data_IF_809298875767
#
_entry.id   IF_809298875767
#
_cell.length_a   1.000
_cell.length_b   1.000
_cell.length_c   1.000
_cell.angle_alpha   90.00
_cell.angle_beta   90.00
_cell.angle_gamma   90.00
#
_symmetry.space_group_name_H-M   'P 1'
#
loop_
_entity.id
_entity.type
_entity.pdbx_description
1 polymer ?
#
# COMPACT_ATOMS: atom_id res chain seq x y z
N UNK A 1 1.15 2.94 -16.27
CA UNK A 1 1.40 3.75 -14.49
C UNK A 1 1.52 2.44 -13.66
N UNK A 2 2.45 1.85 -13.28
CA UNK A 2 2.61 1.09 -12.35
C UNK A 2 2.19 1.52 -11.00
N UNK A 3 2.46 2.58 -10.70
CA UNK A 3 1.77 3.11 -9.59
C UNK A 3 0.27 3.50 -9.21
N UNK A 4 -0.56 3.87 -10.43
CA UNK A 4 -1.64 4.04 -10.74
C UNK A 4 -2.75 2.38 -10.67
N UNK A 5 -1.74 1.14 -10.93
CA UNK A 5 -2.25 -0.01 -10.94
C UNK A 5 -2.14 -0.60 -9.96
N UNK A 6 -0.80 -0.41 -8.98
CA UNK A 6 -0.90 -0.87 -7.84
C UNK A 6 -2.03 0.09 -6.44
N UNK A 7 -1.96 1.20 -6.77
CA UNK A 7 -3.68 1.81 -6.18
C UNK A 7 -4.72 0.91 -6.41
N UNK A 8 -4.90 1.22 -7.43
CA UNK A 8 -6.37 0.33 -8.40
C UNK A 8 -6.53 -1.17 -7.48
N UNK A 9 -5.11 -1.69 -7.53
CA UNK A 9 -5.73 -3.22 -6.87
C UNK A 9 -5.86 -3.60 -5.38
N UNK A 10 -5.11 -2.05 -4.78
CA UNK A 10 -5.51 -1.34 -3.17
C UNK A 10 -6.71 -1.43 -3.31
N UNK A 11 -7.85 -0.95 -3.62
CA UNK A 11 -8.58 0.18 -3.48
C UNK A 11 -9.45 -1.26 -3.43
N UNK A 12 -9.32 -2.43 -4.83
CA UNK A 12 -9.68 -3.28 -4.85
C UNK A 12 -9.77 -4.26 -4.06
N UNK A 13 -8.84 -5.14 -3.00
CA UNK A 13 -9.02 -5.71 -1.72
C UNK A 13 -9.63 -4.98 -0.64
N UNK A 14 -9.41 -3.94 -0.35
CA UNK A 14 -9.84 -3.52 0.59
C UNK A 14 -11.48 -3.17 0.50
N UNK A 15 -12.18 -2.54 -0.77
CA UNK A 15 -13.53 -2.55 -0.72
C UNK A 15 -13.48 -4.58 -1.04
N UNK A 16 -12.97 -5.22 -1.32
CA UNK A 16 -13.46 -6.47 -1.30
C UNK A 16 -13.18 -7.15 0.73
N UNK A 17 -12.62 -6.59 1.48
CA UNK A 17 -12.10 -6.46 2.96
C UNK A 17 -13.84 -6.03 3.39
N UNK A 18 -14.41 -4.98 3.13
CA UNK A 18 -15.64 -4.38 3.66
C UNK A 18 -16.75 -5.07 3.38
N UNK A 19 -16.81 -5.62 1.67
CA UNK A 19 -17.96 -6.28 1.15
C UNK A 19 -18.22 -7.75 1.18
N UNK A 20 -17.27 -8.43 1.51
CA UNK A 20 -16.79 -10.15 1.19
C UNK A 20 -17.63 -10.48 2.76
N UNK A 21 -18.85 -11.76 2.47
CA UNK A 21 -19.03 -12.30 3.52
C UNK A 21 -17.83 -13.09 3.93
N UNK A 22 -18.22 -13.33 5.19
CA UNK A 22 -17.07 -14.31 5.71
C UNK A 22 -16.51 -15.64 4.86
N UNK A 23 -15.46 -15.84 4.65
CA UNK A 23 -15.36 -16.95 3.68
C UNK A 23 -13.90 -17.15 3.31
N UNK A 24 -13.26 -18.14 4.20
CA UNK A 24 -11.60 -18.29 4.06
C UNK A 24 -11.19 -18.29 2.66
N UNK A 25 -11.87 -18.52 1.73
CA UNK A 25 -11.26 -18.98 0.46
C UNK A 25 -11.40 -17.25 -0.53
N UNK A 26 -12.04 -16.45 0.32
CA UNK A 26 -12.48 -14.76 -0.16
C UNK A 26 -11.41 -14.34 0.30
N UNK A 27 -10.80 -14.60 1.67
CA UNK A 27 -9.89 -14.01 2.40
C UNK A 27 -8.64 -14.02 2.05
N UNK A 28 -8.58 -15.51 1.34
CA UNK A 28 -7.11 -15.67 0.99
C UNK A 28 -6.57 -15.46 -0.52
N UNK A 29 -8.04 -15.03 -1.42
CA UNK A 29 -8.08 -14.40 -2.67
C UNK A 29 -7.38 -13.21 -2.41
N UNK A 30 -7.86 -12.34 -1.56
CA UNK A 30 -7.35 -10.96 -1.25
C UNK A 30 -5.96 -10.59 -0.67
N UNK A 31 -5.90 -11.40 0.55
CA UNK A 31 -4.58 -11.70 0.97
C UNK A 31 -3.66 -11.82 -0.27
N UNK A 32 -3.44 -13.03 -0.89
CA UNK A 32 -3.01 -13.47 -1.86
C UNK A 32 -2.58 -11.64 -3.31
N UNK A 33 -3.68 -11.48 -3.60
CA UNK A 33 -3.92 -9.70 -4.46
C UNK A 33 -2.86 -9.08 -3.69
N UNK A 34 -3.28 -8.88 -2.20
CA UNK A 34 -2.42 -7.74 -1.67
C UNK A 34 -0.68 -8.11 -1.52
N UNK A 35 -0.71 -9.48 -1.32
CA UNK A 35 0.71 -9.56 -1.07
C UNK A 35 1.56 -9.74 -2.29
N UNK A 36 0.69 -9.99 -3.85
CA UNK A 36 1.62 -10.00 -5.33
C UNK A 36 1.89 -8.08 -5.35
N UNK A 37 0.73 -7.34 -4.65
CA UNK A 37 0.84 -5.77 -5.15
C UNK A 37 1.81 -5.47 -4.41
N UNK A 38 2.13 -5.59 -3.29
CA UNK A 38 3.12 -5.07 -1.41
C UNK A 38 4.26 -5.49 -2.76
N UNK A 39 4.48 -7.08 -2.97
CA UNK A 39 5.77 -7.81 -3.72
C UNK A 39 6.30 -6.80 -4.82
N UNK A 40 5.48 -6.70 -5.33
CA UNK A 40 5.75 -5.84 -7.10
C UNK A 40 6.22 -4.19 -6.50
N UNK A 41 5.43 -3.87 -5.44
CA UNK A 41 5.89 -2.26 -4.84
C UNK A 41 7.50 -2.33 -5.00
N UNK A 42 7.78 -2.83 -3.91
CA UNK A 42 8.98 -3.22 -2.74
C UNK A 42 9.97 -3.41 -4.21
N UNK A 43 9.99 -4.52 -4.86
CA UNK A 43 10.62 -5.18 -5.89
C UNK A 43 10.89 -3.82 -6.49
N UNK A 44 10.18 -3.08 -7.03
CA UNK A 44 10.45 -1.82 -7.97
C UNK A 44 11.30 -0.39 -7.31
N UNK A 45 10.52 -0.59 -6.94
CA UNK A 45 10.78 0.92 -5.59
C UNK A 45 12.48 0.80 -5.37
N UNK A 46 12.96 -0.86 -4.54
CA UNK A 46 14.32 -0.85 -4.68
C UNK A 46 15.44 -1.15 -5.82
N UNK A 47 14.79 -1.64 -6.77
CA UNK A 47 15.27 -1.41 -8.23
C UNK A 47 15.85 0.17 -8.69
N UNK A 48 14.34 1.07 -8.26
CA UNK A 48 14.62 2.26 -8.81
C UNK A 48 15.94 2.97 -8.17
N UNK A 49 15.29 2.93 -6.74
CA UNK A 49 16.37 3.57 -6.08
C UNK A 49 17.90 3.25 -6.38
N UNK A 50 18.25 1.82 -6.52
CA UNK A 50 19.68 1.74 -6.89
C UNK A 50 20.25 2.07 -7.80
N UNK A 51 19.36 2.25 -9.16
CA UNK A 51 20.09 3.31 -10.23
C UNK A 51 19.59 4.69 -10.03
N UNK A 52 18.79 5.40 -8.93
CA UNK A 52 19.33 7.03 -8.48
C UNK A 52 20.40 6.78 -7.90
N UNK A 53 20.83 5.95 -7.26
CA UNK A 53 21.91 6.12 -6.49
C UNK A 53 23.46 5.69 -6.28
N UNK A 54 24.36 6.81 -6.51
CA UNK A 54 25.68 6.21 -7.10
C UNK A 54 26.20 5.02 -6.05
N UNK A 55 27.31 3.79 -6.48
CA UNK A 55 27.54 3.05 -6.06
C UNK A 55 28.36 2.71 -4.53
N UNK A 56 28.95 4.21 -4.18
CA UNK A 56 29.26 4.60 -3.07
C UNK A 56 28.48 4.99 -1.79
N UNK A 57 27.65 4.89 -2.15
CA UNK A 57 26.50 5.65 -0.96
C UNK A 57 25.01 4.68 -1.24
N UNK A 58 24.78 3.64 -1.87
CA UNK A 58 24.07 2.58 -2.20
C UNK A 58 23.22 2.17 -0.69
N UNK A 59 24.48 1.57 0.33
CA UNK A 59 23.91 1.93 1.65
C UNK A 59 23.09 2.40 2.56
N UNK A 60 23.88 3.67 2.31
CA UNK A 60 22.57 5.02 2.87
C UNK A 60 21.89 5.06 2.60
N UNK A 61 21.70 5.16 0.96
CA UNK A 61 20.33 5.39 0.55
C UNK A 61 19.27 4.68 0.26
N UNK A 62 19.80 3.42 0.70
CA UNK A 62 18.86 2.09 1.30
C UNK A 62 18.63 2.28 2.44
N UNK A 63 19.30 2.89 3.34
CA UNK A 63 18.73 2.59 4.89
C UNK A 63 17.97 3.86 5.00
N UNK A 64 17.72 5.35 4.63
CA UNK A 64 17.19 5.77 4.14
C UNK A 64 15.57 5.84 4.06
N UNK A 65 15.62 4.90 2.78
CA UNK A 65 14.83 4.22 1.99
C UNK A 65 13.56 3.56 2.97
N UNK A 66 14.19 2.36 4.09
CA UNK A 66 13.38 1.83 4.79
C UNK A 66 13.48 2.68 5.72
N UNK A 67 13.82 3.53 6.63
CA UNK A 67 13.62 4.86 7.32
C UNK A 67 12.19 5.71 7.42
N UNK A 68 11.80 5.90 5.66
CA UNK A 68 10.92 6.51 5.15
C UNK A 68 9.80 5.16 5.26
N UNK A 69 9.79 4.40 5.02
CA UNK A 69 8.97 2.95 4.71
C UNK A 69 8.56 2.67 6.44
N UNK A 70 9.68 2.55 6.80
CA UNK A 70 9.24 2.33 8.81
C UNK A 70 8.49 3.41 9.03
N UNK A 71 8.27 5.01 8.73
CA UNK A 71 7.29 5.57 9.16
C UNK A 71 6.67 5.63 8.63
N UNK A 72 6.41 5.47 7.02
CA UNK A 72 4.75 5.31 6.87
C UNK A 72 4.19 4.04 7.35
N UNK A 73 4.58 2.94 7.43
CA UNK A 73 4.53 1.37 8.10
C UNK A 73 3.65 2.14 9.51
N UNK A 74 4.44 2.80 10.29
CA UNK A 74 3.82 2.67 11.58
C UNK A 74 3.12 3.67 11.87
N UNK A 75 2.59 4.96 10.50
CA UNK A 75 1.85 5.75 10.47
C UNK A 75 0.40 5.54 10.30
N UNK A 76 0.91 4.19 9.44
CA UNK A 76 -0.17 3.80 9.01
C UNK A 76 -1.14 2.69 9.62
N UNK A 77 -0.18 1.56 10.01
CA UNK A 77 -0.23 0.60 11.41
C UNK A 77 -1.48 1.61 12.34
N UNK A 78 -1.05 3.00 12.59
CA UNK A 78 -1.59 3.79 14.03
C UNK A 78 -2.67 4.13 13.47
N UNK A 79 -3.00 4.32 12.58
CA UNK A 79 -4.08 5.18 11.77
C UNK A 79 -4.82 4.00 11.73
N UNK A 80 -5.18 2.75 11.18
CA UNK A 80 -6.02 1.75 11.23
C UNK A 80 -6.17 1.22 12.12
N UNK A 81 -4.85 1.16 13.35
CA UNK A 81 -5.36 0.74 14.38
C UNK A 81 -6.31 1.41 15.11
N UNK A 82 -6.05 2.13 15.19
CA UNK A 82 -7.32 3.74 15.87
C UNK A 82 -8.79 3.30 15.08
N UNK A 83 -8.41 3.64 14.04
CA UNK A 83 -10.11 3.50 13.41
C UNK A 83 -10.55 2.24 13.23
N UNK A 84 -9.95 1.07 13.62
CA UNK A 84 -10.52 -0.39 13.81
C UNK A 84 -11.24 -0.25 14.97
N UNK A 85 -10.36 -0.15 16.22
CA UNK A 85 -10.75 0.26 17.56
C UNK A 85 -11.80 0.99 17.92
N UNK A 86 -11.78 2.57 17.55
CA UNK A 86 -12.92 3.02 17.97
C UNK A 86 -14.25 3.38 16.78
N UNK A 87 -14.18 2.88 15.79
CA UNK A 87 -15.17 2.90 14.62
C UNK A 87 -15.37 1.30 14.27
N UNK A 88 -14.90 0.72 13.19
CA UNK A 88 -15.04 -0.86 12.70
C UNK A 88 -13.78 -0.90 12.05
N UNK A 89 -13.50 -2.41 11.88
CA UNK A 89 -12.49 -3.06 10.55
C UNK A 89 -12.89 -2.13 9.41
N UNK A 90 -14.85 -2.21 9.15
CA UNK A 90 -14.62 -1.49 7.56
C UNK A 90 -14.50 0.15 7.51
N UNK A 91 -14.00 0.36 8.31
CA UNK A 91 -13.64 1.95 8.86
C UNK A 91 -12.80 2.13 8.32
N UNK A 92 -11.27 1.41 8.90
CA UNK A 92 -10.18 1.29 8.47
C UNK A 92 -10.24 1.04 6.85
N UNK A 93 -10.72 0.07 6.34
CA UNK A 93 -10.55 -0.50 5.21
C UNK A 93 -11.10 0.73 4.35
N UNK A 94 -12.14 1.30 4.14
CA UNK A 94 -12.64 2.48 4.10
C UNK A 94 -11.89 3.62 3.42
N UNK A 95 -11.29 3.88 4.58
CA UNK A 95 -10.56 4.87 4.92
C UNK A 95 -8.52 4.49 3.46
N UNK A 96 -8.38 3.39 4.10
CA UNK A 96 -7.09 3.42 3.08
C UNK A 96 -7.82 3.23 1.52
N UNK A 97 -8.67 2.49 0.92
CA UNK A 97 -9.44 2.84 0.06
C UNK A 97 -9.48 3.77 -0.74
N UNK A 98 -10.03 4.98 0.03
CA UNK A 98 -10.25 6.69 -0.37
C UNK A 98 -9.36 6.93 -0.26
N UNK A 99 -7.71 6.62 0.44
CA UNK A 99 -6.77 7.31 0.05
C UNK A 99 -6.24 7.21 -1.46
N UNK A 100 -6.25 5.64 -1.44
CA UNK A 100 -5.84 5.13 -2.50
C UNK A 100 -6.55 5.70 -4.18
N UNK A 101 -7.98 5.69 -3.92
CA UNK A 101 -8.69 6.27 -5.25
C UNK A 101 -8.21 7.60 -5.24
N UNK A 102 -7.90 8.51 -4.15
CA UNK A 102 -7.55 9.85 -4.03
C UNK A 102 -6.40 10.21 -5.00
N UNK A 103 -5.56 8.97 -4.51
CA UNK A 103 -4.44 9.11 -5.09
C UNK A 103 -4.24 8.69 -6.58
N UNK A 104 -4.65 7.97 -7.04
CA UNK A 104 -4.91 7.79 -8.55
C UNK A 104 -5.60 8.77 -9.64
N UNK A 105 -6.59 9.23 -8.79
CA UNK A 105 -6.74 10.57 -8.99
C UNK A 105 -5.88 11.65 -9.21
N UNK A 106 -5.75 12.08 -8.51
CA UNK A 106 -4.05 12.67 -8.74
C UNK A 106 -3.34 12.82 -9.56
N UNK A 107 -3.25 11.55 -9.85
CA UNK A 107 -2.13 11.22 -10.74
C UNK A 107 -2.25 11.11 -12.13
N UNK A 108 -3.76 10.98 -11.75
CA UNK A 108 -4.43 11.17 -13.74
C UNK A 108 -4.46 12.54 -13.83
N UNK A 109 -4.83 13.38 -13.09
CA UNK A 109 -4.83 14.85 -13.30
C UNK A 109 -3.61 15.36 -13.61
N UNK A 110 -2.45 15.12 -13.01
CA UNK A 110 -1.36 15.48 -13.42
C UNK A 110 -0.33 14.79 -14.60
N UNK A 111 -0.83 13.77 -15.52
CA UNK A 111 -0.42 13.11 -16.37
C UNK A 111 -1.28 13.61 -17.82
#
# INVERSE_FOLDING_TARGET
NLLALGYIIFSIYCIGFILAPPNIWIYALLFLLAGVETGAIDATERSYAAELLPENRRGTGFGLLSTINGIGDFTSSVTAGILWASISASASFAFGAALAVAATAILMIRK
#
